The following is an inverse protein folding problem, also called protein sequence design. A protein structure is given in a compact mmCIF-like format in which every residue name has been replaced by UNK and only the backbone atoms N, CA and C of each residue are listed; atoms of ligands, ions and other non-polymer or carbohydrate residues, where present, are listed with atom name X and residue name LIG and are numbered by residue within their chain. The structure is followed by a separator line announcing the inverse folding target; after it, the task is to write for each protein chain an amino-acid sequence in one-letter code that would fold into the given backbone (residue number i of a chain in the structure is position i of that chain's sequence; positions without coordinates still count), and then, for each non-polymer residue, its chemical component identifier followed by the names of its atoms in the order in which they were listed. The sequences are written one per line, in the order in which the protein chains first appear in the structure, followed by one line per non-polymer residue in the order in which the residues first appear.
data_IF_123155868420
#
_entry.id   IF_123155868420
#
_cell.length_a   1.000
_cell.length_b   1.000
_cell.length_c   1.000
_cell.angle_alpha   90.00
_cell.angle_beta   90.00
_cell.angle_gamma   90.00
#
_symmetry.space_group_name_H-M   'P 1'
#
loop_
_entity.id
_entity.type
_entity.pdbx_description
1 polymer ?
#
# COMPACT_ATOMS: atom_id res chain seq x y z
N UNK A 1 -93.58 -10.42 5.66
CA UNK A 1 -93.05 -11.95 5.77
C UNK A 1 -92.02 -12.00 4.84
N UNK A 2 -90.50 -12.12 5.86
CA UNK A 2 -89.92 -13.33 6.03
C UNK A 2 -88.92 -13.63 5.20
N UNK A 3 -87.44 -13.23 5.75
CA UNK A 3 -86.73 -14.15 5.89
C UNK A 3 -85.31 -14.12 4.34
N UNK A 4 -84.24 -13.57 4.30
CA UNK A 4 -82.57 -14.03 4.50
C UNK A 4 -82.54 -14.90 5.22
N UNK A 5 -81.89 -15.86 4.04
CA UNK A 5 -80.47 -15.76 4.65
C UNK A 5 -79.10 -16.08 3.57
N UNK A 6 -77.77 -15.49 3.74
CA UNK A 6 -76.11 -15.65 4.16
C UNK A 6 -75.48 -17.12 3.71
N UNK A 7 -74.23 -16.22 2.96
CA UNK A 7 -73.28 -16.52 3.17
C UNK A 7 -71.88 -17.98 1.99
N UNK A 8 -71.79 -17.73 1.56
CA UNK A 8 -70.14 -18.62 1.81
C UNK A 8 -69.42 -18.80 0.24
N UNK A 9 -68.53 -18.16 -0.25
CA UNK A 9 -67.16 -18.52 -0.04
C UNK A 9 -66.27 -18.58 -0.95
N UNK A 10 -65.34 -18.09 -1.88
CA UNK A 10 -64.22 -17.89 -1.56
C UNK A 10 -62.76 -18.68 -3.12
N UNK A 11 -61.75 -17.38 -3.13
CA UNK A 11 -60.57 -18.71 -4.00
C UNK A 11 -60.43 -17.95 -5.37
N UNK A 12 -60.27 -16.96 -5.37
CA UNK A 12 -59.07 -16.52 -5.57
C UNK A 12 -58.22 -16.82 -6.56
N UNK A 13 -57.61 -16.63 -7.90
CA UNK A 13 -56.60 -16.83 -8.67
C UNK A 13 -56.48 -15.38 -9.65
N UNK A 14 -56.20 -14.44 -9.29
CA UNK A 14 -55.88 -13.52 -9.71
C UNK A 14 -54.12 -13.84 -10.45
N UNK A 15 -53.78 -14.27 -11.85
CA UNK A 15 -52.91 -13.75 -11.91
C UNK A 15 -52.12 -12.57 -12.80
N UNK A 16 -52.21 -11.90 -12.21
CA UNK A 16 -51.70 -10.36 -12.81
C UNK A 16 -49.79 -10.92 -13.09
N UNK A 17 -50.07 -11.29 -14.38
CA UNK A 17 -48.42 -11.07 -15.00
C UNK A 17 -48.44 -9.53 -15.04
N UNK A 18 -48.05 -9.33 -13.94
CA UNK A 18 -46.78 -7.85 -13.97
C UNK A 18 -45.56 -7.82 -15.11
N UNK A 19 -45.81 -7.69 -16.57
CA UNK A 19 -45.45 -7.37 -17.53
C UNK A 19 -44.80 -6.03 -17.25
N UNK A 20 -43.87 -5.63 -16.48
CA UNK A 20 -43.31 -3.93 -16.63
C UNK A 20 -42.49 -4.01 -18.08
N UNK A 21 -43.16 -2.60 -18.23
CA UNK A 21 -42.55 -2.02 -19.87
C UNK A 21 -41.43 -1.72 -19.31
N UNK A 22 -40.63 -1.70 -20.27
CA UNK A 22 -39.22 -0.89 -20.48
C UNK A 22 -38.52 0.01 -20.47
N UNK A 23 -39.64 1.23 -20.09
CA UNK A 23 -39.88 2.58 -20.37
C UNK A 23 -39.03 3.08 -19.12
N UNK A 24 -38.91 2.48 -17.64
CA UNK A 24 -38.45 2.88 -16.86
C UNK A 24 -37.18 3.60 -16.81
N UNK A 25 -37.01 4.79 -17.05
CA UNK A 25 -35.15 4.98 -16.78
C UNK A 25 -34.44 4.19 -15.62
N UNK A 26 -33.51 3.40 -15.73
CA UNK A 26 -32.83 2.68 -14.88
C UNK A 26 -32.28 3.89 -14.34
N UNK A 27 -32.65 4.51 -13.28
CA UNK A 27 -31.90 5.96 -12.41
C UNK A 27 -29.99 5.23 -12.77
N UNK A 28 -29.69 5.71 -13.14
CA UNK A 28 -28.20 5.54 -13.28
C UNK A 28 -28.06 6.75 -11.98
N UNK A 29 -27.44 5.93 -11.21
CA UNK A 29 -27.15 6.77 -9.95
C UNK A 29 -26.16 7.80 -10.07
N UNK A 30 -25.92 9.17 -9.00
CA UNK A 30 -25.02 9.95 -9.27
C UNK A 30 -23.89 9.71 -9.94
N UNK A 31 -23.40 10.01 -11.72
CA UNK A 31 -21.97 9.80 -12.16
C UNK A 31 -21.15 9.52 -11.02
N UNK A 32 -20.63 10.38 -9.98
CA UNK A 32 -19.98 9.50 -8.92
C UNK A 32 -20.11 8.20 -8.43
N UNK A 33 -21.34 8.35 -8.22
CA UNK A 33 -21.56 6.39 -7.08
C UNK A 33 -21.33 5.36 -8.57
N UNK A 34 -21.22 5.87 -9.92
CA UNK A 34 -21.06 4.95 -11.02
C UNK A 34 -19.35 4.59 -11.31
N UNK A 35 -18.85 5.75 -10.98
CA UNK A 35 -17.28 5.79 -10.85
C UNK A 35 -16.91 4.95 -9.27
N UNK A 36 -17.61 5.50 -8.34
CA UNK A 36 -16.75 4.87 -7.04
C UNK A 36 -16.50 3.00 -7.53
N UNK A 37 -17.96 2.60 -7.82
CA UNK A 37 -18.37 1.20 -7.73
C UNK A 37 -17.20 0.20 -9.44
N UNK A 38 -16.94 0.73 -10.43
CA UNK A 38 -15.87 0.47 -11.19
C UNK A 38 -14.50 0.65 -10.93
N UNK A 39 -14.01 1.85 -9.94
CA UNK A 39 -12.68 2.01 -9.19
C UNK A 39 -12.64 1.03 -8.06
N UNK A 40 -13.50 0.72 -7.35
CA UNK A 40 -13.69 0.04 -5.78
C UNK A 40 -12.53 -1.05 -5.74
N UNK A 41 -11.91 -1.99 -6.42
CA UNK A 41 -11.19 -2.65 -6.86
C UNK A 41 -9.71 -2.34 -7.57
N UNK A 42 -9.53 -0.99 -7.64
CA UNK A 42 -8.54 -0.46 -8.60
C UNK A 42 -7.51 0.37 -7.58
N UNK A 43 -6.30 0.29 -7.92
CA UNK A 43 -5.21 1.03 -7.21
C UNK A 43 -5.44 2.60 -7.89
N UNK A 44 -6.22 3.57 -7.08
CA UNK A 44 -6.22 4.94 -7.49
C UNK A 44 -5.07 5.58 -6.79
N UNK A 45 -4.45 6.83 -7.30
CA UNK A 45 -3.75 7.48 -6.92
C UNK A 45 -4.19 8.75 -7.19
N UNK A 46 -3.82 9.43 -6.14
CA UNK A 46 -4.51 11.10 -6.65
C UNK A 46 -3.30 11.92 -6.52
N UNK A 47 -2.89 12.07 -7.64
CA UNK A 47 -1.53 12.86 -7.68
C UNK A 47 -1.69 14.12 -7.88
N UNK A 48 -1.45 15.96 -7.31
CA UNK A 48 -2.32 16.99 -7.48
C UNK A 48 -3.82 17.72 -8.20
N UNK A 49 -4.64 16.43 -6.98
CA UNK A 49 -6.26 17.03 -7.57
C UNK A 49 -6.40 15.99 -9.38
N UNK A 50 -5.63 15.32 -9.45
CA UNK A 50 -5.85 14.19 -10.73
C UNK A 50 -5.75 12.75 -9.95
N UNK A 51 -6.92 12.14 -10.95
CA UNK A 51 -7.13 10.79 -10.34
C UNK A 51 -6.28 9.62 -11.40
N UNK A 52 -5.48 8.83 -10.93
CA UNK A 52 -4.85 7.57 -11.97
C UNK A 52 -4.80 6.44 -11.31
N UNK A 53 -5.12 5.36 -11.81
CA UNK A 53 -5.03 4.38 -12.39
C UNK A 53 -3.85 3.46 -12.08
N UNK A 54 -3.66 2.20 -11.30
CA UNK A 54 -2.09 1.53 -11.91
C UNK A 54 -2.88 0.69 -12.04
N UNK A 55 -2.20 0.04 -13.37
CA UNK A 55 -2.50 -1.18 -14.27
C UNK A 55 -1.12 -1.50 -14.43
N UNK A 56 -1.46 -3.24 -14.29
CA UNK A 56 -0.05 -4.08 -15.15
C UNK A 56 -0.03 -3.54 -16.66
N UNK A 57 1.61 -3.33 -17.04
CA UNK A 57 1.90 -2.99 -18.26
C UNK A 57 2.05 -4.07 -18.79
N UNK A 58 1.24 -4.68 -20.04
CA UNK A 58 1.43 -5.96 -20.90
C UNK A 58 3.02 -6.50 -21.50
N UNK A 59 3.61 -4.94 -22.09
CA UNK A 59 4.92 -4.83 -22.37
C UNK A 59 5.94 -5.67 -21.34
N UNK A 60 5.90 -5.49 -20.41
CA UNK A 60 6.89 -5.53 -19.02
C UNK A 60 7.14 -6.93 -19.29
N UNK A 61 6.72 -8.31 -19.89
CA UNK A 61 6.54 -9.26 -19.65
C UNK A 61 7.28 -10.06 -21.01
N UNK A 62 7.27 -9.20 -22.37
CA UNK A 62 8.13 -9.01 -23.24
C UNK A 62 9.61 -8.67 -23.14
N UNK A 63 9.62 -7.06 -22.53
CA UNK A 63 10.92 -6.59 -22.20
C UNK A 63 11.05 -5.90 -20.58
N UNK A 64 11.68 -6.33 -19.93
CA UNK A 64 12.27 -6.33 -18.36
C UNK A 64 12.77 -4.46 -18.31
N UNK A 65 12.99 -4.00 -19.92
CA UNK A 65 13.38 -2.65 -19.19
C UNK A 65 12.37 -1.64 -19.10
N UNK A 66 10.99 -2.16 -19.94
CA UNK A 66 9.92 -1.76 -19.41
C UNK A 66 9.29 -1.66 -18.69
N UNK A 67 8.24 -0.07 -17.54
CA UNK A 67 7.97 -0.16 -16.58
C UNK A 67 6.53 -1.68 -16.37
N UNK A 68 6.81 -2.00 -15.29
CA UNK A 68 6.06 -3.14 -14.68
C UNK A 68 4.91 -2.55 -14.30
N UNK A 69 4.16 -1.49 -14.01
CA UNK A 69 2.94 -0.87 -13.95
C UNK A 69 3.20 0.97 -15.10
N UNK A 70 1.79 0.95 -15.26
CA UNK A 70 1.70 1.91 -16.44
C UNK A 70 0.72 3.12 -15.47
N UNK A 71 0.67 4.23 -15.15
CA UNK A 71 -0.51 4.95 -14.24
C UNK A 71 -1.36 5.82 -15.38
N UNK A 72 -2.56 5.61 -15.41
CA UNK A 72 -3.60 6.21 -16.37
C UNK A 72 -4.42 7.15 -15.89
N UNK A 73 -4.59 7.90 -16.75
CA UNK A 73 -5.99 9.20 -16.02
C UNK A 73 -7.56 8.17 -15.88
N UNK A 74 -7.67 8.52 -14.56
CA UNK A 74 -8.72 7.83 -14.40
C UNK A 74 -9.95 7.91 -15.59
N UNK A 75 -10.41 9.29 -16.12
CA UNK A 75 -10.98 9.34 -16.89
C UNK A 75 -10.94 8.77 -18.63
N UNK A 76 -9.66 8.39 -18.70
CA UNK A 76 -8.88 7.73 -19.71
C UNK A 76 -9.43 6.39 -19.53
N UNK A 77 -9.03 5.83 -18.38
CA UNK A 77 -9.16 4.50 -17.66
C UNK A 77 -10.65 4.05 -17.94
N UNK A 78 -11.26 4.57 -17.70
CA UNK A 78 -12.68 4.69 -17.75
C UNK A 78 -13.50 4.89 -19.14
N UNK A 79 -13.16 5.12 -19.91
CA UNK A 79 -13.25 5.04 -21.68
C UNK A 79 -12.72 4.06 -22.34
N UNK A 80 -11.41 3.45 -22.03
CA UNK A 80 -11.10 3.20 -22.73
C UNK A 80 -10.89 2.14 -22.22
N UNK A 81 -11.40 1.35 -20.95
CA UNK A 81 -11.18 0.43 -20.32
C UNK A 81 -11.06 -0.97 -20.34
N UNK A 82 -11.79 -1.64 -21.41
CA UNK A 82 -11.25 -2.99 -22.51
C UNK A 82 -10.13 -3.07 -23.03
N UNK A 83 -9.50 -2.10 -23.06
CA UNK A 83 -7.71 -2.36 -23.91
C UNK A 83 -6.50 -2.70 -22.64
N UNK A 84 -7.26 -2.48 -21.09
CA UNK A 84 -6.45 -2.45 -19.92
C UNK A 84 -6.79 -3.38 -19.13
N UNK A 85 -7.81 -4.08 -19.04
CA UNK A 85 -8.73 -5.09 -18.48
C UNK A 85 -7.77 -6.63 -18.47
N UNK A 86 -6.76 -6.83 -19.21
CA UNK A 86 -6.41 -8.22 -19.48
C UNK A 86 -5.11 -8.44 -18.98
N UNK A 87 -4.87 -8.57 -17.72
CA UNK A 87 -4.03 -9.02 -16.53
C UNK A 87 -4.57 -9.02 -15.39
N UNK A 88 -5.21 -9.56 -14.66
CA UNK A 88 -5.16 -9.59 -12.86
C UNK A 88 -4.75 -11.29 -12.98
N UNK A 89 -3.66 -11.53 -12.27
CA UNK A 89 -3.60 -12.96 -12.26
C UNK A 89 -4.60 -13.37 -11.15
N UNK A 90 -5.10 -14.28 -10.98
CA UNK A 90 -6.40 -15.16 -10.55
C UNK A 90 -5.41 -16.27 -9.64
N UNK A 91 -5.02 -15.70 -8.44
CA UNK A 91 -4.79 -15.99 -7.53
C UNK A 91 -5.65 -17.64 -7.24
N UNK A 92 -4.75 -19.02 -7.33
CA UNK A 92 -5.77 -20.14 -7.75
C UNK A 92 -6.10 -19.95 -6.08
N UNK A 93 -7.63 -20.02 -5.89
CA UNK A 93 -8.12 -20.20 -4.38
C UNK A 93 -8.47 -22.27 -4.43
N UNK A 94 -7.42 -22.53 -4.26
CA UNK A 94 -7.96 -23.86 -3.48
C UNK A 94 -8.73 -24.05 -2.77
N UNK A 95 -9.92 -24.41 -3.61
CA UNK A 95 -11.35 -24.96 -2.77
C UNK A 95 -10.93 -26.31 -1.55
N UNK A 96 -11.08 -26.36 -0.39
CA UNK A 96 -11.45 -27.73 0.04
C UNK A 96 -11.58 -27.14 1.69
N UNK A 97 -13.32 -26.98 2.05
CA UNK A 97 -14.35 -26.79 3.13
C UNK A 97 -15.10 -27.97 3.24
N UNK A 98 -14.70 -28.68 4.71
CA UNK A 98 -15.56 -29.99 5.05
C UNK A 98 -16.64 -28.89 6.09
N UNK A 99 -17.42 -29.80 6.03
CA UNK A 99 -19.15 -28.60 5.99
C UNK A 99 -19.02 -29.10 7.64
N UNK A 100 -19.81 -27.93 8.08
CA UNK A 100 -19.89 -28.32 9.81
C UNK A 100 -21.31 -28.98 10.40
N UNK A 101 -21.10 -29.86 11.28
CA UNK A 101 -21.93 -30.36 12.28
C UNK A 101 -22.84 -29.80 13.40
N UNK A 102 -23.88 -29.78 13.04
CA UNK A 102 -24.69 -28.69 14.22
C UNK A 102 -25.30 -29.76 15.48
N UNK A 103 -24.73 -29.42 16.39
CA UNK A 103 -25.77 -30.01 17.41
C UNK A 103 -25.44 -28.78 18.89
N UNK A 104 -26.40 -28.62 19.69
CA UNK A 104 -27.51 -27.79 20.39
C UNK A 104 -26.78 -27.17 21.88
N UNK A 105 -27.64 -25.91 21.62
CA UNK A 105 -27.70 -24.89 22.97
C UNK A 105 -28.39 -25.28 24.31
N UNK A 106 -28.07 -25.02 25.19
CA UNK A 106 -29.04 -24.56 26.36
C UNK A 106 -28.57 -23.37 27.24
N UNK A 107 -29.26 -23.27 28.20
CA UNK A 107 -30.31 -22.28 28.04
C UNK A 107 -30.40 -20.98 28.84
N UNK A 108 -31.18 -19.55 29.04
CA UNK A 108 -30.59 -18.22 28.91
C UNK A 108 -31.23 -17.60 30.83
N UNK A 109 -30.36 -17.54 31.35
CA UNK A 109 -30.38 -15.94 32.58
C UNK A 109 -28.59 -15.76 32.50
N UNK A 110 -28.50 -14.63 32.96
CA UNK A 110 -29.64 -13.79 33.65
C UNK A 110 -29.05 -12.35 33.57
N UNK A 111 -29.25 -11.16 33.86
CA UNK A 111 -29.12 -9.56 33.44
C UNK A 111 -27.92 -9.53 34.07
N UNK A 112 -26.80 -8.50 33.63
CA UNK A 112 -25.67 -7.76 34.16
C UNK A 112 -25.37 -6.62 33.29
N UNK A 113 -25.75 -5.31 34.09
CA UNK A 113 -25.54 -4.41 33.49
C UNK A 113 -24.09 -4.24 32.77
N UNK A 114 -23.27 -4.28 31.88
CA UNK A 114 -22.68 -3.95 31.67
C UNK A 114 -22.39 -2.18 31.16
N UNK A 115 -21.53 -1.76 31.79
CA UNK A 115 -21.22 -0.27 32.06
C UNK A 115 -20.36 -0.24 30.36
N UNK A 116 -21.05 0.85 29.70
CA UNK A 116 -20.27 1.04 28.18
C UNK A 116 -19.25 2.40 28.91
N UNK A 117 -17.79 1.27 28.38
CA UNK A 117 -16.91 2.50 28.26
C UNK A 117 -16.72 2.16 26.43
N UNK A 118 -16.11 3.47 26.33
CA UNK A 118 -15.63 4.34 24.83
C UNK A 118 -14.90 3.05 24.70
N UNK A 119 -15.51 2.32 23.17
CA UNK A 119 -14.44 1.45 22.47
C UNK A 119 -13.38 2.63 22.33
N UNK A 120 -12.35 1.73 23.72
CA UNK A 120 -10.35 1.63 23.24
C UNK A 120 -9.93 2.00 21.53
N UNK A 121 -9.69 2.90 21.55
CA UNK A 121 -9.22 2.69 19.81
C UNK A 121 -8.03 1.35 19.79
N UNK A 122 -8.60 0.47 18.91
CA UNK A 122 -8.22 -0.73 18.56
C UNK A 122 -6.74 -0.56 17.68
N UNK A 123 -5.94 -0.71 17.88
CA UNK A 123 -4.77 -0.23 17.08
C UNK A 123 -4.67 -0.64 16.54
N UNK A 124 -4.83 0.88 15.37
CA UNK A 124 -5.06 0.71 14.02
C UNK A 124 -3.89 0.26 13.72
N UNK A 125 -4.19 -1.08 12.11
CA UNK A 125 -2.94 -1.83 11.67
C UNK A 125 -2.83 -1.04 10.41
N UNK A 126 -2.19 0.85 11.25
CA UNK A 126 -2.21 1.71 9.57
C UNK A 126 -0.98 1.29 8.92
N UNK A 127 -0.96 1.50 7.78
CA UNK A 127 0.82 1.13 6.73
C UNK A 127 1.37 2.29 6.57
N UNK A 128 2.85 2.56 7.03
CA UNK A 128 3.63 3.77 6.25
C UNK A 128 4.12 3.61 4.95
N UNK A 129 3.57 4.69 4.40
CA UNK A 129 4.14 4.64 2.94
C UNK A 129 5.59 4.84 2.74
N UNK A 130 6.18 3.74 2.02
CA UNK A 130 7.72 4.08 1.88
C UNK A 130 8.02 4.16 0.88
N UNK A 131 8.89 4.53 -0.04
CA UNK A 131 9.85 4.51 -1.16
C UNK A 131 10.93 3.69 -1.30
N UNK A 132 11.60 2.91 -1.23
CA UNK A 132 12.71 1.86 -1.71
C UNK A 132 13.18 2.64 -2.93
N UNK A 133 14.48 3.57 -3.35
CA UNK A 133 15.41 4.22 -4.25
C UNK A 133 16.00 3.24 -4.93
N UNK A 134 16.50 3.54 -6.05
CA UNK A 134 18.02 2.36 -6.65
C UNK A 134 18.65 2.59 -4.98
N UNK A 135 19.64 1.42 -5.72
CA UNK A 135 20.94 1.09 -4.89
C UNK A 135 21.64 2.09 -5.90
N UNK A 136 22.64 2.86 -4.91
CA UNK A 136 23.85 3.17 -5.97
C UNK A 136 25.23 1.92 -5.72
N UNK A 137 25.18 1.42 -6.94
CA UNK A 137 25.93 0.54 -7.18
C UNK A 137 27.52 0.69 -7.18
N UNK A 138 28.31 0.33 -6.26
CA UNK A 138 29.86 0.80 -5.86
C UNK A 138 30.86 -0.04 -5.75
N UNK A 139 29.89 -1.22 -6.67
CA UNK A 139 31.14 -2.19 -7.06
C UNK A 139 32.48 -2.10 -8.03
N UNK A 140 33.28 -2.64 -7.82
CA UNK A 140 34.38 -2.72 -8.61
C UNK A 140 34.41 -2.83 -10.03
N UNK A 141 33.56 -4.16 -10.57
CA UNK A 141 33.18 -4.50 -11.84
C UNK A 141 32.15 -3.70 -12.25
N UNK A 142 32.79 -3.07 -13.50
CA UNK A 142 32.27 -1.69 -14.66
C UNK A 142 30.88 -2.60 -15.29
N UNK A 143 30.68 -4.45 -15.27
CA UNK A 143 29.45 -5.21 -16.03
C UNK A 143 28.76 -5.42 -15.51
N UNK A 144 28.36 -5.63 -14.02
CA UNK A 144 27.61 -5.49 -13.46
C UNK A 144 26.92 -4.62 -12.81
N UNK A 145 25.55 -3.84 -12.91
CA UNK A 145 25.03 -2.67 -12.48
C UNK A 145 23.78 -3.71 -11.85
N UNK A 146 23.82 -4.11 -10.41
CA UNK A 146 23.01 -4.77 -9.11
C UNK A 146 22.31 -3.65 -8.86
N UNK A 147 22.54 -2.52 -8.55
CA UNK A 147 21.66 -1.68 -7.74
C UNK A 147 20.42 -2.01 -8.12
N UNK A 148 19.89 -2.46 -9.28
CA UNK A 148 17.86 -1.84 -9.08
C UNK A 148 17.24 -3.22 -8.78
N UNK A 149 18.18 -4.41 -8.86
CA UNK A 149 18.34 -6.02 -8.74
C UNK A 149 18.09 -6.43 -6.98
N UNK A 150 19.15 -5.60 -6.11
CA UNK A 150 19.36 -5.19 -4.79
C UNK A 150 18.30 -4.42 -4.50
N UNK A 151 17.76 -3.11 -4.95
CA UNK A 151 16.43 -2.70 -4.59
C UNK A 151 15.63 -3.55 -4.30
N UNK A 152 14.97 -4.13 -5.54
CA UNK A 152 14.11 -4.75 -5.75
C UNK A 152 13.94 -6.24 -4.67
N UNK A 153 14.96 -6.37 -4.21
CA UNK A 153 15.58 -7.69 -3.37
C UNK A 153 15.02 -7.38 -1.93
N UNK A 154 15.81 -5.95 -1.53
CA UNK A 154 15.29 -5.26 -0.13
C UNK A 154 13.33 -5.44 -0.31
N UNK A 155 13.17 -4.47 -0.96
CA UNK A 155 11.94 -4.41 -1.16
C UNK A 155 10.40 -6.15 -1.24
N UNK A 156 11.61 -6.67 -1.47
CA UNK A 156 10.54 -8.21 -1.32
C UNK A 156 10.66 -8.29 0.02
N UNK A 157 11.86 -8.35 0.23
CA UNK A 157 12.12 -8.63 2.05
C UNK A 157 11.51 -8.01 2.78
N UNK A 158 11.38 -6.44 3.06
CA UNK A 158 10.24 -5.46 3.38
C UNK A 158 8.76 -5.87 3.81
N UNK A 159 8.44 -5.97 2.62
CA UNK A 159 7.22 -6.88 2.39
C UNK A 159 7.32 -7.81 2.73
N UNK A 160 7.74 -8.84 2.39
CA UNK A 160 7.52 -10.25 3.27
C UNK A 160 7.59 -10.05 4.83
N UNK A 161 8.12 -9.07 5.58
CA UNK A 161 8.63 -9.18 6.96
C UNK A 161 7.76 -8.09 8.08
N UNK A 162 7.17 -7.24 7.17
CA UNK A 162 6.29 -6.56 8.22
C UNK A 162 4.92 -6.40 7.03
N UNK A 163 3.81 -6.33 7.83
CA UNK A 163 2.18 -5.81 7.11
C UNK A 163 2.59 -4.23 7.42
N UNK A 164 3.07 -3.70 8.20
CA UNK A 164 2.73 -2.14 8.63
C UNK A 164 3.68 -1.32 7.60
N UNK A 165 4.28 -1.74 6.55
CA UNK A 165 4.79 -0.90 5.61
C UNK A 165 4.33 -0.90 4.53
N UNK A 166 3.71 -0.06 3.67
CA UNK A 166 3.40 0.00 2.11
C UNK A 166 4.24 0.59 1.36
N UNK A 167 4.70 -0.42 0.25
CA UNK A 167 5.86 0.50 -0.51
C UNK A 167 5.11 0.34 -1.26
N UNK A 168 5.58 2.65 -1.96
CA UNK A 168 5.20 3.27 -2.95
C UNK A 168 6.04 2.50 -4.26
N UNK A 169 5.57 2.35 -5.62
CA UNK A 169 6.53 2.04 -6.50
C UNK A 169 7.52 3.53 -6.86
N UNK A 170 8.62 2.66 -6.81
CA UNK A 170 9.92 4.14 -7.57
C UNK A 170 9.61 4.09 -8.49
N UNK A 171 9.11 3.77 -9.78
CA UNK A 171 9.31 3.93 -10.46
C UNK A 171 7.95 5.53 -11.39
N UNK A 172 6.57 5.07 -10.32
CA UNK A 172 5.92 6.14 -10.46
C UNK A 172 6.55 7.43 -9.91
N UNK A 173 7.38 7.31 -8.90
CA UNK A 173 7.82 8.56 -7.99
C UNK A 173 8.71 8.99 -8.64
N UNK A 174 9.99 8.40 -9.61
CA UNK A 174 10.72 9.02 -10.82
C UNK A 174 10.37 10.15 -12.09
N UNK A 175 9.26 9.20 -12.05
CA UNK A 175 8.24 9.75 -13.17
C UNK A 175 7.26 11.15 -12.81
N UNK A 176 7.06 11.21 -11.62
CA UNK A 176 6.88 12.11 -11.00
C UNK A 176 7.65 13.24 -10.55
N UNK A 177 9.04 13.57 -9.96
CA UNK A 177 9.57 14.09 -9.61
C UNK A 177 10.20 14.36 -11.73
N UNK A 178 10.60 13.49 -12.50
CA UNK A 178 10.89 13.63 -13.95
C UNK A 178 10.21 15.33 -14.47
N UNK A 179 8.93 14.41 -14.55
CA UNK A 179 7.64 15.74 -14.53
C UNK A 179 7.68 17.21 -13.74
N UNK A 180 8.17 17.20 -12.37
CA UNK A 180 8.12 18.54 -11.82
C UNK A 180 9.52 18.90 -12.08
N UNK A 181 10.16 18.42 -13.23
CA UNK A 181 11.90 18.76 -13.34
C UNK A 181 13.27 19.05 -12.66
N UNK A 182 13.04 17.65 -11.65
CA UNK A 182 13.45 17.46 -10.83
C UNK A 182 14.34 16.02 -11.15
N UNK A 183 15.70 15.34 -10.64
CA UNK A 183 16.25 14.23 -10.75
C UNK A 183 15.78 13.11 -9.25
N UNK A 184 16.11 11.91 -9.90
CA UNK A 184 16.02 11.59 -8.65
C UNK A 184 17.55 11.12 -7.36
N UNK A 185 18.39 12.18 -7.87
CA UNK A 185 19.06 12.76 -7.27
C UNK A 185 19.22 13.67 -6.27
N UNK A 186 17.93 14.26 -6.40
CA UNK A 186 17.14 15.70 -5.81
C UNK A 186 16.61 14.94 -4.51
N UNK A 187 16.19 13.94 -4.18
CA UNK A 187 15.30 13.09 -3.24
C UNK A 187 15.89 13.44 -1.38
N UNK A 188 17.25 13.83 -1.74
CA UNK A 188 17.95 14.14 -0.61
C UNK A 188 17.41 16.21 0.00
N UNK A 189 16.64 16.53 -0.45
CA UNK A 189 16.29 17.83 -0.78
C UNK A 189 15.05 17.87 -0.33
N UNK A 190 14.86 18.49 1.22
CA UNK A 190 13.88 18.86 1.92
C UNK A 190 12.99 19.14 1.24
N UNK A 191 12.72 19.90 -0.14
CA UNK A 191 11.60 20.14 -1.24
C UNK A 191 11.22 19.24 -1.34
N UNK A 192 11.69 18.43 -2.05
CA UNK A 192 11.55 16.95 -2.69
C UNK A 192 10.85 16.27 -1.79
N UNK A 193 11.39 16.11 -0.35
CA UNK A 193 10.60 14.89 0.20
C UNK A 193 9.40 15.25 0.83
N UNK A 194 8.89 17.33 0.98
CA UNK A 194 8.11 17.82 0.71
C UNK A 194 6.74 17.46 -0.12
N UNK A 195 7.51 17.83 -1.21
CA UNK A 195 6.62 17.61 -2.85
C UNK A 195 6.51 16.10 -2.63
N UNK A 196 7.06 14.84 -2.21
CA UNK A 196 6.66 13.62 -2.11
C UNK A 196 5.44 13.02 -0.87
N UNK A 197 5.85 13.73 -0.17
CA UNK A 197 4.72 13.68 1.02
C UNK A 197 3.17 13.97 0.36
N UNK A 198 3.32 15.28 0.13
CA UNK A 198 2.41 16.01 -0.42
C UNK A 198 1.70 15.34 -1.43
N UNK A 199 2.44 14.98 -2.30
CA UNK A 199 2.03 13.91 -3.69
C UNK A 199 1.38 12.57 -3.30
N UNK A 200 2.37 11.73 -2.98
CA UNK A 200 1.87 10.03 -2.45
C UNK A 200 1.30 9.83 -0.93
N UNK A 201 1.84 10.99 0.17
CA UNK A 201 1.50 10.56 1.38
C UNK A 201 3.04 10.09 1.75
N UNK A 202 3.61 9.42 0.99
CA UNK A 202 4.99 9.06 1.36
C UNK A 202 5.71 9.64 3.09
N UNK A 203 5.92 9.15 4.06
CA UNK A 203 6.77 9.38 5.26
C UNK A 203 8.22 9.21 5.35
N UNK A 204 8.56 8.45 4.08
CA UNK A 204 10.17 8.17 4.49
C UNK A 204 10.51 7.40 3.05
N UNK A 205 11.70 8.09 2.44
CA UNK A 205 12.68 7.53 1.43
C UNK A 205 14.00 6.91 1.95
N UNK A 206 13.85 5.71 0.98
CA UNK A 206 14.94 4.65 1.55
C UNK A 206 16.20 4.56 0.36
N UNK A 207 17.29 5.23 0.68
CA UNK A 207 18.37 5.60 -0.29
C UNK A 207 18.96 4.50 -0.05
N UNK A 208 19.99 3.17 -0.83
CA UNK A 208 20.63 2.45 -0.74
C UNK A 208 22.10 2.93 -1.32
N UNK A 209 23.14 1.99 -0.65
CA UNK A 209 23.96 2.02 -1.63
C UNK A 209 24.69 0.46 -1.26
N UNK A 210 25.79 0.17 -2.15
CA UNK A 210 26.38 -1.46 -2.23
C UNK A 210 27.29 -1.12 -2.46
N UNK A 211 28.71 -1.66 -1.80
CA UNK A 211 30.01 -1.74 -1.80
C UNK A 211 29.87 -3.18 -1.54
N UNK A 212 30.98 -3.88 -2.84
CA UNK A 212 31.06 -4.79 -2.97
C UNK A 212 29.60 -5.82 -3.99
N UNK A 213 30.11 -6.97 -4.26
CA UNK A 213 30.53 -8.05 -3.56
C UNK A 213 31.95 -8.38 -4.33
N UNK A 214 32.53 -8.59 -2.95
CA UNK A 214 34.26 -8.85 -2.83
C UNK A 214 34.08 -10.32 -3.02
N UNK A 215 35.07 -10.95 -3.78
CA UNK A 215 34.99 -12.64 -3.64
C UNK A 215 36.54 -12.78 -3.41
N UNK A 216 36.63 -13.98 -2.34
CA UNK A 216 38.07 -14.26 -1.65
C UNK A 216 38.54 -15.81 -2.35
N UNK A 217 38.84 -16.18 -2.88
CA UNK A 217 39.17 -17.38 -3.52
C UNK A 217 40.54 -17.98 -2.62
N UNK A 218 40.57 -19.19 -1.78
CA UNK A 218 41.47 -19.82 -1.15
C UNK A 218 41.68 -21.32 -1.90
N UNK A 219 42.69 -21.33 -2.33
CA UNK A 219 43.21 -22.98 -2.66
C UNK A 219 44.05 -23.70 -1.46
N UNK A 220 42.66 -24.69 -0.46
CA UNK A 220 43.31 -25.51 0.09
C UNK A 220 44.10 -26.30 -0.12
N UNK A 221 45.52 -26.35 -0.22
CA UNK A 221 46.55 -27.60 -0.60
C UNK A 221 46.23 -28.81 -0.05
N UNK A 222 45.53 -29.99 -0.95
CA UNK A 222 44.40 -31.14 -0.77
C UNK A 222 43.70 -31.11 -1.63
N UNK A 223 43.06 -32.51 -2.07
CA UNK A 223 41.98 -32.86 -2.81
C UNK A 223 40.57 -32.21 -2.46
N UNK A 224 40.79 -31.22 -1.94
CA UNK A 224 39.63 -30.34 -1.72
C UNK A 224 39.93 -29.08 -2.45
N UNK A 225 38.92 -28.85 -3.37
CA UNK A 225 39.44 -27.75 -4.67
C UNK A 225 38.74 -26.58 -4.12
N UNK A 226 39.74 -25.69 -4.94
CA UNK A 226 39.26 -24.26 -4.62
C UNK A 226 38.09 -23.58 -3.77
N UNK A 227 38.53 -23.06 -2.76
CA UNK A 227 37.03 -22.74 -1.76
C UNK A 227 36.47 -21.21 -2.52
N UNK A 228 35.63 -20.62 -2.41
CA UNK A 228 35.04 -18.92 -2.88
C UNK A 228 34.12 -18.41 -1.57
N UNK A 229 34.69 -17.50 -0.93
CA UNK A 229 33.78 -16.92 -0.16
C UNK A 229 33.69 -15.46 -0.38
N UNK A 230 32.46 -14.31 -0.11
CA UNK A 230 32.68 -13.40 -0.42
C UNK A 230 32.02 -12.37 0.38
N UNK A 231 32.17 -11.06 0.00
CA UNK A 231 31.53 -10.08 1.86
C UNK A 231 31.40 -8.78 1.05
N UNK A 232 30.22 -8.61 1.12
CA UNK A 232 29.09 -7.53 0.88
C UNK A 232 28.82 -6.89 1.95
N UNK A 233 28.86 -5.25 1.38
CA UNK A 233 28.28 -4.27 2.64
C UNK A 233 27.10 -3.50 2.08
N UNK A 234 25.74 -3.62 2.28
CA UNK A 234 24.81 -2.85 2.00
C UNK A 234 23.68 -1.73 2.97
N UNK A 235 24.51 -0.05 2.79
CA UNK A 235 23.99 0.62 2.96
C UNK A 235 22.62 1.06 2.74
N UNK A 236 22.05 1.60 3.93
CA UNK A 236 20.58 2.70 3.17
C UNK A 236 20.73 3.78 4.30
N UNK A 237 20.38 4.65 3.71
CA UNK A 237 20.03 5.84 4.24
C UNK A 237 18.60 6.41 4.18
N UNK A 238 18.22 6.83 5.52
CA UNK A 238 16.17 7.14 5.74
C UNK A 238 16.55 8.16 5.91
N UNK A 239 15.65 8.76 4.93
CA UNK A 239 14.85 10.10 4.99
C UNK A 239 13.87 10.09 5.28
N UNK A 240 13.13 11.05 6.25
CA UNK A 240 12.28 10.90 6.78
C UNK A 240 11.65 12.51 6.33
N UNK A 241 10.26 12.37 5.23
CA UNK A 241 9.60 13.75 5.08
C UNK A 241 9.07 15.06 6.49
N UNK A 242 9.63 14.01 7.38
CA UNK A 242 9.72 14.86 9.03
C UNK A 242 10.83 15.71 9.22
N UNK A 243 11.70 15.73 8.05
CA UNK A 243 12.97 16.18 8.01
C UNK A 243 14.54 15.67 8.65
N UNK A 244 13.69 14.10 9.88
CA UNK A 244 15.08 13.66 10.23
C UNK A 244 15.91 12.61 9.30
N UNK A 245 17.20 12.18 9.76
CA UNK A 245 17.45 10.54 8.71
C UNK A 245 18.62 10.28 9.35
N UNK A 246 18.18 8.69 9.09
CA UNK A 246 19.24 7.63 9.53
C UNK A 246 19.96 7.07 8.73
N UNK A 247 21.12 6.20 8.95
CA UNK A 247 22.00 5.69 8.31
C UNK A 247 22.04 4.56 8.82
N UNK A 248 22.00 3.04 8.13
CA UNK A 248 22.23 1.61 8.40
C UNK A 248 22.95 1.18 7.63
N UNK A 249 23.50 -0.15 7.49
CA UNK A 249 24.08 -0.95 6.95
C UNK A 249 24.05 -2.60 7.54
N UNK A 250 23.98 -3.60 6.92
CA UNK A 250 24.17 -4.74 6.83
C UNK A 250 25.38 -5.59 5.98
N UNK A 251 26.13 -6.28 6.80
CA UNK A 251 26.99 -7.20 6.15
C UNK A 251 26.74 -8.78 6.40
N UNK A 252 27.38 -9.01 5.61
CA UNK A 252 27.83 -11.00 5.66
C UNK A 252 28.51 -11.47 6.57
N UNK A 253 28.72 -12.22 7.28
CA UNK A 253 30.26 -13.28 7.56
C UNK A 253 30.23 -13.54 6.49
N UNK A 254 32.01 -13.59 6.37
CA UNK A 254 32.69 -14.27 5.43
C UNK A 254 32.29 -15.97 5.21
N UNK A 255 32.46 -16.49 6.83
CA UNK A 255 32.40 -17.60 7.13
C UNK A 255 31.32 -18.41 6.42
N UNK A 256 30.14 -17.80 6.67
CA UNK A 256 28.65 -18.18 6.10
C UNK A 256 28.64 -18.43 4.66
N UNK A 257 29.92 -17.69 3.76
CA UNK A 257 29.32 -17.38 2.56
C UNK A 257 30.24 -18.52 1.67
N UNK A 258 31.56 -19.39 2.18
CA UNK A 258 32.07 -20.41 2.00
C UNK A 258 31.13 -21.36 1.00
N UNK A 259 31.91 -21.27 -0.28
CA UNK A 259 31.04 -21.63 -1.11
C UNK A 259 32.47 -23.07 -1.99
N UNK A 260 32.31 -24.19 -2.36
CA UNK A 260 33.39 -24.94 -3.27
C UNK A 260 32.51 -25.85 -4.59
N UNK A 261 33.45 -26.18 -5.32
CA UNK A 261 33.13 -27.02 -6.22
C UNK A 261 32.86 -25.95 -8.01
N UNK A 262 32.13 -26.65 -8.70
CA UNK A 262 31.57 -25.39 -10.05
C UNK A 262 30.52 -24.01 -9.52
N UNK A 263 31.10 -22.91 -9.90
CA UNK A 263 30.30 -21.56 -9.82
C UNK A 263 30.77 -21.24 -8.33
N UNK A 264 31.03 -21.76 -7.59
CA UNK A 264 31.38 -21.26 -5.90
C UNK A 264 31.72 -19.62 -5.92
N UNK A 265 32.36 -19.00 -6.96
CA UNK A 265 32.37 -17.93 -6.30
C UNK A 265 30.96 -16.88 -6.88
N UNK A 266 29.98 -17.53 -7.83
CA UNK A 266 28.58 -16.75 -8.02
C UNK A 266 28.14 -17.63 -7.05
N UNK A 267 28.09 -18.31 -6.24
CA UNK A 267 27.35 -18.85 -5.31
C UNK A 267 27.89 -17.88 -4.25
N UNK A 268 29.14 -18.04 -3.50
CA UNK A 268 29.22 -16.83 -2.54
C UNK A 268 29.12 -16.00 -2.64
N UNK A 269 29.02 -15.40 -3.85
CA UNK A 269 28.44 -13.90 -3.96
C UNK A 269 26.73 -13.84 -3.60
N UNK A 270 25.93 -14.75 -4.63
CA UNK A 270 24.55 -14.78 -4.30
C UNK A 270 24.32 -14.53 -2.57
N UNK A 271 25.40 -15.59 -2.02
CA UNK A 271 24.88 -15.72 -0.83
C UNK A 271 25.19 -14.89 0.52
N UNK A 272 26.15 -14.27 0.13
CA UNK A 272 26.93 -12.63 0.48
C UNK A 272 25.78 -11.70 0.92
N UNK A 273 25.36 -11.46 -0.71
CA UNK A 273 24.08 -10.63 -0.95
C UNK A 273 22.58 -10.76 -0.03
N UNK A 274 22.64 -12.37 -0.57
CA UNK A 274 21.08 -12.52 0.50
C UNK A 274 21.10 -12.65 2.17
N UNK A 275 22.52 -12.78 2.98
CA UNK A 275 22.47 -12.54 4.37
C UNK A 275 22.66 -11.00 4.61
N UNK A 276 23.54 -10.36 3.88
CA UNK A 276 23.43 -8.69 4.13
C UNK A 276 22.50 -8.36 4.31
N UNK A 277 21.62 -8.59 3.02
CA UNK A 277 19.80 -8.02 2.57
C UNK A 277 18.95 -8.44 4.20
N UNK A 278 19.17 -9.75 4.70
CA UNK A 278 18.48 -10.32 5.78
C UNK A 278 19.28 -9.33 7.07
N UNK A 279 19.94 -8.81 7.45
CA UNK A 279 20.86 -8.41 8.41
C UNK A 279 20.53 -6.77 8.15
N UNK A 280 20.51 -6.28 7.32
CA UNK A 280 20.11 -4.79 6.92
C UNK A 280 18.93 -4.60 7.37
N UNK A 281 17.69 -5.81 6.70
CA UNK A 281 16.25 -5.67 6.74
C UNK A 281 15.87 -5.55 8.08
N UNK A 282 16.24 -6.18 8.73
CA UNK A 282 16.04 -6.10 10.17
C UNK A 282 16.52 -5.41 10.96
N UNK A 283 17.17 -4.13 10.68
CA UNK A 283 17.50 -2.59 11.34
C UNK A 283 16.76 -1.68 10.69
N UNK A 284 16.57 -1.80 9.15
CA UNK A 284 15.80 -1.10 8.56
C UNK A 284 14.55 -0.93 8.94
N UNK A 285 13.53 -2.47 9.11
CA UNK A 285 12.12 -2.13 9.65
C UNK A 285 11.85 -1.74 11.24
N UNK A 286 13.02 -1.56 12.09
CA UNK A 286 13.20 -1.52 13.19
C UNK A 286 13.32 0.58 13.06
N UNK A 287 13.65 1.10 12.23
CA UNK A 287 13.72 2.10 12.27
C UNK A 287 12.76 2.59 11.89
N UNK A 288 11.77 2.19 10.60
CA UNK A 288 10.31 2.20 9.68
C UNK A 288 9.27 1.90 10.74
N UNK A 289 9.30 1.74 11.79
CA UNK A 289 8.08 1.20 12.89
C UNK A 289 8.05 2.13 13.83
N UNK A 290 9.16 3.02 14.20
CA UNK A 290 9.47 4.39 14.77
C UNK A 290 8.51 5.18 14.28
N UNK A 291 8.41 5.75 12.92
CA UNK A 291 7.80 7.00 12.13
C UNK A 291 6.37 6.99 12.38
N UNK A 292 5.96 7.95 13.13
CA UNK A 292 4.82 8.25 13.10
C UNK A 292 3.69 7.81 11.70
N UNK A 293 2.58 7.51 11.95
CA UNK A 293 2.08 7.52 10.97
C UNK A 293 0.84 8.73 10.90
N UNK A 294 0.93 8.95 9.51
CA UNK A 294 -0.80 10.06 8.83
C UNK A 294 -0.55 10.06 7.35
N UNK A 295 -1.31 10.89 7.14
CA UNK A 295 -1.99 10.68 5.60
C UNK A 295 -2.47 12.41 5.09
N UNK A 296 -2.78 12.83 4.03
CA UNK A 296 -3.36 13.90 3.72
C UNK A 296 -4.48 14.12 2.84
N UNK A 297 -5.03 15.18 3.04
CA UNK A 297 -6.03 15.76 2.08
C UNK A 297 -5.37 16.07 0.85
N UNK A 298 -5.76 15.19 -0.50
CA UNK A 298 -5.00 15.39 -1.77
C UNK A 298 -5.77 15.93 -2.28
N UNK A 299 -7.58 16.36 -2.22
CA UNK A 299 -8.23 17.26 -2.89
C UNK A 299 -9.64 17.42 -1.84
N UNK A 300 -10.32 18.61 -2.66
CA UNK A 300 -11.56 18.81 -1.28
C UNK A 300 -12.61 19.05 -2.45
N UNK A 301 -14.09 18.54 -2.60
CA UNK A 301 -14.95 18.84 -3.56
C UNK A 301 -15.97 18.43 -2.55
N UNK A 302 -16.42 20.11 -2.90
CA UNK A 302 -17.89 20.64 -1.56
C UNK A 302 -17.55 20.13 0.04
N UNK A 303 -18.30 18.90 0.64
CA UNK A 303 -18.00 18.63 1.65
C UNK A 303 -17.46 17.23 1.81
N UNK A 304 -16.97 17.30 0.82
CA UNK A 304 -16.17 15.46 0.70
C UNK A 304 -14.64 16.13 0.05
N UNK A 305 -13.88 15.35 1.67
CA UNK A 305 -12.43 15.32 1.29
C UNK A 305 -12.38 13.93 1.07
N UNK A 306 -11.09 13.85 0.02
CA UNK A 306 -10.51 12.81 -0.70
C UNK A 306 -8.85 12.89 -0.28
N UNK A 307 -8.59 11.79 0.57
CA UNK A 307 -7.55 11.24 1.46
C UNK A 307 -6.45 10.64 0.74
N UNK A 308 -5.28 10.44 0.61
CA UNK A 308 -4.45 9.93 -0.08
C UNK A 308 -3.85 8.24 0.56
N UNK A 309 -4.63 8.09 1.56
CA UNK A 309 -4.65 6.63 2.49
C UNK A 309 -5.68 6.31 2.75
N UNK A 310 -5.84 4.30 1.88
CA UNK A 310 -7.26 3.61 1.90
C UNK A 310 -7.12 2.51 2.20
N UNK A 311 -7.88 1.32 1.45
CA UNK A 311 -7.97 0.52 2.35
C UNK A 311 -6.51 -0.22 2.61
N UNK A 312 -5.36 -0.56 0.94
CA UNK A 312 -3.90 -1.11 1.86
C UNK A 312 -3.34 -0.05 2.82
N UNK A 313 -3.89 1.00 2.86
CA UNK A 313 -3.15 2.02 4.04
C UNK A 313 -3.55 1.58 5.67
N UNK A 314 -4.53 0.24 5.45
CA UNK A 314 -5.47 0.26 6.63
C UNK A 314 -6.65 0.88 7.08
N UNK A 315 -6.90 1.91 6.27
CA UNK A 315 -8.16 2.50 6.59
C UNK A 315 -9.30 2.18 7.03
N UNK A 316 -10.21 2.64 7.69
CA UNK A 316 -11.72 1.88 7.16
C UNK A 316 -12.55 2.76 7.14
N UNK A 317 -13.58 2.17 7.11
CA UNK A 317 -14.80 3.43 7.12
C UNK A 317 -15.35 3.05 8.43
N UNK A 318 -15.58 4.44 8.64
CA UNK A 318 -15.65 4.76 10.29
C UNK A 318 -14.87 5.59 11.22
N UNK A 319 -13.63 4.79 10.97
CA UNK A 319 -12.24 5.81 11.27
C UNK A 319 -12.56 7.04 11.11
N UNK A 320 -12.14 7.96 12.40
CA UNK A 320 -12.41 9.23 12.51
C UNK A 320 -11.04 9.73 12.67
N UNK A 321 -10.63 10.65 11.98
CA UNK A 321 -9.28 11.47 12.20
C UNK A 321 -9.12 13.17 12.41
N UNK A 322 -7.86 13.42 13.47
CA UNK A 322 -8.29 14.77 13.58
C UNK A 322 -7.23 15.53 12.64
N UNK A 323 -7.72 16.70 12.08
CA UNK A 323 -7.20 17.46 10.69
C UNK A 323 -6.08 18.53 11.30
N UNK A 324 -5.21 18.27 10.92
CA UNK A 324 -3.70 19.10 11.79
C UNK A 324 -3.74 20.12 10.02
N UNK A 325 -3.61 21.41 10.14
CA UNK A 325 -2.89 22.19 9.38
C UNK A 325 -1.37 21.54 9.23
N UNK A 326 -0.88 22.07 7.98
CA UNK A 326 0.96 21.88 7.94
C UNK A 326 1.36 22.93 7.85
N UNK A 327 2.39 22.53 8.80
CA UNK A 327 3.21 23.67 9.11
C UNK A 327 3.25 24.02 10.53
N UNK A 328 2.25 24.00 11.39
CA UNK A 328 1.76 24.06 12.30
C UNK A 328 1.82 23.43 13.55
N UNK A 329 2.46 23.35 14.37
CA UNK A 329 2.49 22.30 15.78
C UNK A 329 1.62 22.71 16.44
N UNK A 330 -0.13 22.16 16.41
CA UNK A 330 -0.52 22.52 17.30
C UNK A 330 -2.00 22.69 17.13
N UNK A 331 -3.04 21.94 18.10
CA UNK A 331 -4.83 21.77 17.63
C UNK A 331 -4.94 21.69 16.24
N UNK A 332 -6.35 20.12 16.90
CA UNK A 332 -6.86 19.87 15.75
C UNK A 332 -7.97 21.04 15.28
N UNK A 333 -7.50 21.39 13.51
CA UNK A 333 -8.93 22.12 13.04
C UNK A 333 -10.01 21.60 13.46
N UNK A 334 -10.43 20.35 13.66
CA UNK A 334 -11.29 19.43 13.37
C UNK A 334 -11.05 18.25 13.11
N UNK A 335 -12.41 17.09 13.17
CA UNK A 335 -12.45 15.84 12.44
C UNK A 335 -13.07 15.42 11.49
N UNK A 336 -12.29 14.32 11.08
CA UNK A 336 -13.13 13.76 9.43
C UNK A 336 -13.36 12.47 10.17
N UNK A 337 -14.52 11.99 9.39
CA UNK A 337 -14.76 10.33 9.57
C UNK A 337 -14.61 10.00 8.00
N UNK A 338 -13.86 8.66 7.71
CA UNK A 338 -13.86 7.82 6.58
C UNK A 338 -15.61 8.20 5.89
N UNK A 339 -15.67 7.83 5.28
CA UNK A 339 -17.59 7.53 4.75
C UNK A 339 -17.40 6.52 3.57
N UNK A 340 -16.04 6.47 3.10
CA UNK A 340 -15.90 5.60 2.11
C UNK A 340 -14.72 5.06 1.39
N UNK A 341 -14.44 4.57 0.88
CA UNK A 341 -13.21 3.93 -0.44
C UNK A 341 -12.96 4.83 -1.63
N UNK A 342 -12.27 5.11 -2.09
CA UNK A 342 -11.97 5.52 -3.64
C UNK A 342 -10.70 4.55 -4.13
N UNK A 343 -11.21 3.86 -4.53
CA UNK A 343 -9.85 2.72 -5.08
C UNK A 343 -9.56 1.58 -4.18
N UNK A 344 -8.09 1.51 -4.00
CA UNK A 344 -7.82 0.81 -3.00
C UNK A 344 -6.88 1.12 -1.99
N UNK A 345 -6.30 2.35 -2.44
CA UNK A 345 -5.54 3.02 -1.50
C UNK A 345 -5.70 4.72 -0.78
N UNK A 346 -7.25 4.63 -1.58
CA UNK A 346 -7.88 6.10 -1.67
C UNK A 346 -9.18 6.23 -0.75
N UNK A 347 -9.38 7.71 0.17
CA UNK A 347 -10.61 7.49 0.83
C UNK A 347 -11.28 8.54 0.37
N UNK A 348 -12.91 8.45 1.05
CA UNK A 348 -13.20 9.52 1.28
C UNK A 348 -13.85 9.80 2.61
N UNK A 349 -13.29 11.15 3.00
CA UNK A 349 -13.85 11.73 4.20
C UNK A 349 -15.01 12.37 4.13
N UNK A 350 -15.84 12.67 5.38
CA UNK A 350 -16.75 13.71 5.96
C UNK A 350 -16.47 14.65 6.79
N UNK A 351 -16.90 15.86 6.96
CA UNK A 351 -16.20 16.77 8.24
C UNK A 351 -17.04 16.57 9.25
N UNK A 352 -16.59 15.86 10.09
CA UNK A 352 -17.72 15.54 11.81
C UNK A 352 -17.83 16.75 12.45
N UNK A 353 -16.82 17.65 13.10
CA UNK A 353 -16.77 18.66 13.65
C UNK A 353 -15.47 19.51 13.20
N UNK A 354 -15.50 20.50 13.91
CA UNK A 354 -14.23 21.76 13.47
C UNK A 354 -14.88 22.70 12.43
N UNK A 355 -13.72 23.56 12.09
CA UNK A 355 -13.39 24.26 10.63
C UNK A 355 -13.10 23.21 9.71
N UNK A 356 -13.26 23.99 8.06
CA UNK A 356 -13.34 23.35 7.03
C UNK A 356 -11.79 22.73 6.69
N UNK A 357 -11.76 21.94 6.03
CA UNK A 357 -10.09 21.47 5.98
C UNK A 357 -9.80 21.47 4.65
N UNK A 358 -8.64 21.85 4.31
CA UNK A 358 -8.04 22.69 3.52
C UNK A 358 -7.11 21.54 2.54
N UNK A 359 -6.66 21.42 1.56
CA UNK A 359 -5.85 20.30 0.59
C UNK A 359 -4.20 20.61 1.58
N UNK A 360 -3.92 19.49 1.21
CA UNK A 360 -2.57 18.56 1.88
C UNK A 360 -2.66 19.54 3.95
N UNK A 361 -4.01 19.57 4.30
CA UNK A 361 -3.95 19.72 5.45
C UNK A 361 -3.84 18.09 6.26
N UNK A 362 -3.10 17.89 7.21
CA UNK A 362 -2.80 16.49 7.89
C UNK A 362 -3.86 15.33 8.79
N UNK A 363 -3.92 14.24 8.37
CA UNK A 363 -4.68 13.67 9.12
C UNK A 363 -4.69 12.56 9.53
N UNK A 364 -4.49 12.58 11.01
CA UNK A 364 -3.90 11.44 12.11
C UNK A 364 -5.01 10.60 13.02
N UNK A 365 -4.73 9.70 13.42
CA UNK A 365 -5.86 8.63 14.14
C UNK A 365 -6.47 9.62 15.56
N UNK A 366 -7.39 9.65 15.86
CA UNK A 366 -7.68 10.38 17.12
C UNK A 366 -7.70 9.70 18.24
N UNK A 367 -6.94 10.18 18.86
CA UNK A 367 -6.28 9.63 20.54
C UNK A 367 -4.95 8.75 20.48
N UNK A 368 -3.97 9.50 19.43
CA UNK A 368 -2.73 9.00 18.92
C UNK A 368 -2.09 10.53 19.61
N UNK A 369 -2.04 9.71 21.10
CA UNK A 369 -1.04 10.59 22.24
C UNK A 369 0.23 10.09 21.66
N UNK A 370 1.40 10.34 21.70
CA UNK A 370 2.99 9.82 21.54
C UNK A 370 3.04 8.59 22.28
N UNK A 371 3.79 7.60 22.04
CA UNK A 371 4.38 6.60 23.02
C UNK A 371 5.63 6.77 22.76
#
# INVERSE_FOLDING_TARGET
MIRFPIFALLILSLVFACSTPSWFPIKKGPPHKAKMKELLNKEVIILEGEEYVKVVNPAFSSNLSQPKYLYIPVDRYLSEGSSYAASAPKEETKKDLPVPVKKPSPPMSEKEVRSILPPTPKSTDLKKKVVIAHFDDRTTGADELIGDWISERVANEVNRRSSRILLVDYRMVEGFLQKKGFQPADMENPNVLHLLNEGFGIQAVVLGELTGPYVFRTETGGDQGATSSAVVKVGVRILETSGKSSSLSGQNPVVATKETGPFSEEKAKMKAIDLAIVDLTRSLLKELDVLEWFCRISKVDGNEFYINAGRLSGLKVGDVMDVLQDGIRGEAKGKIRISGWFGTDASIGTLLQGSKADVNDILKPTGSEGT
#
